data_IF_168765547780
#
_entry.id   IF_168765547780
#
_cell.length_a   1.000
_cell.length_b   1.000
_cell.length_c   1.000
_cell.angle_alpha   90.00
_cell.angle_beta   90.00
_cell.angle_gamma   90.00
#
_symmetry.space_group_name_H-M   'P 1'
#
loop_
_entity.id
_entity.type
_entity.pdbx_description
1 polymer ?
#
# COMPACT_ATOMS: atom_id res chain seq x y z
N UNK A 1 -5.66 54.67 -51.94
CA UNK A 1 -7.22 54.66 -51.53
C UNK A 1 -7.95 53.20 -52.23
N UNK A 2 -8.73 52.77 -50.84
CA UNK A 2 -9.60 51.40 -51.42
C UNK A 2 -8.70 49.93 -51.45
N UNK A 3 -8.53 49.14 -50.23
CA UNK A 3 -9.51 48.33 -49.75
C UNK A 3 -9.37 46.95 -50.97
N UNK A 4 -8.58 45.80 -50.13
CA UNK A 4 -8.92 45.21 -49.15
C UNK A 4 -9.76 43.89 -49.55
N UNK A 5 -10.08 42.65 -49.85
CA UNK A 5 -10.69 41.10 -49.32
C UNK A 5 -10.39 40.42 -50.41
N UNK A 6 -9.32 39.90 -49.95
CA UNK A 6 -9.00 38.15 -50.33
C UNK A 6 -9.64 37.50 -48.63
N UNK A 7 -10.92 36.62 -49.03
CA UNK A 7 -11.06 36.12 -48.05
C UNK A 7 -10.39 34.76 -48.34
N UNK A 8 -9.18 34.28 -47.27
CA UNK A 8 -8.43 33.58 -47.08
C UNK A 8 -9.60 32.33 -46.06
N UNK A 9 -10.10 31.18 -46.80
CA UNK A 9 -10.95 30.21 -45.92
C UNK A 9 -9.64 29.61 -45.00
N UNK A 10 -10.21 29.99 -43.28
CA UNK A 10 -9.43 29.10 -42.49
C UNK A 10 -10.15 27.94 -42.59
N UNK A 11 -9.00 26.76 -43.15
CA UNK A 11 -8.62 25.70 -42.98
C UNK A 11 -8.65 25.09 -41.45
N UNK A 12 -9.46 24.47 -40.90
CA UNK A 12 -9.54 23.65 -39.29
C UNK A 12 -8.65 22.41 -39.43
N UNK A 13 -7.02 22.97 -39.43
CA UNK A 13 -6.49 21.72 -38.92
C UNK A 13 -7.23 21.02 -37.51
N UNK A 14 -7.70 19.81 -37.60
CA UNK A 14 -8.31 19.09 -36.47
C UNK A 14 -6.86 18.54 -35.92
N UNK A 15 -6.14 19.27 -34.74
CA UNK A 15 -4.58 17.99 -34.43
C UNK A 15 -5.71 16.91 -34.00
N UNK A 16 -5.73 16.06 -34.44
CA UNK A 16 -5.73 14.64 -34.09
C UNK A 16 -4.30 14.65 -33.08
N UNK A 17 -4.73 14.51 -32.21
CA UNK A 17 -3.56 13.79 -31.07
C UNK A 17 -3.48 12.70 -31.13
N UNK A 18 -3.06 11.48 -31.13
CA UNK A 18 -2.97 10.18 -31.21
C UNK A 18 -3.29 10.29 -29.05
N UNK A 19 -4.63 9.36 -29.35
CA UNK A 19 -4.50 8.92 -27.54
C UNK A 19 -3.42 7.88 -28.04
N UNK A 20 -2.28 8.12 -27.26
CA UNK A 20 -1.32 7.25 -26.69
C UNK A 20 -2.39 5.62 -25.88
N UNK A 21 -2.60 5.17 -26.24
CA UNK A 21 -2.62 4.07 -25.71
C UNK A 21 -1.75 3.80 -24.33
N UNK A 22 -2.15 3.34 -23.21
CA UNK A 22 -0.75 2.70 -22.67
C UNK A 22 -0.39 1.50 -23.08
N UNK A 23 0.96 1.84 -23.80
CA UNK A 23 1.75 0.41 -24.51
C UNK A 23 2.01 -0.49 -23.07
N UNK A 24 1.48 -1.43 -23.01
CA UNK A 24 1.37 -2.84 -22.10
C UNK A 24 2.83 -3.57 -22.89
N UNK A 25 4.38 -3.09 -22.75
CA UNK A 25 5.07 -3.35 -23.02
C UNK A 25 5.60 -5.12 -22.16
N UNK A 26 5.72 -5.94 -22.61
CA UNK A 26 5.47 -7.19 -22.51
C UNK A 26 7.08 -7.47 -21.85
N UNK A 27 6.96 -7.58 -20.43
CA UNK A 27 8.58 -7.18 -20.01
C UNK A 27 8.93 -8.57 -19.35
N UNK A 28 10.45 -8.47 -18.98
CA UNK A 28 10.81 -9.55 -18.72
C UNK A 28 10.13 -10.52 -17.47
N UNK A 29 10.26 -11.86 -17.96
CA UNK A 29 9.91 -12.61 -16.85
C UNK A 29 8.78 -12.33 -15.74
N UNK A 30 7.53 -11.24 -16.24
CA UNK A 30 6.58 -11.45 -15.31
C UNK A 30 7.20 -10.50 -14.43
N UNK A 31 7.41 -9.14 -14.92
CA UNK A 31 7.42 -7.86 -14.42
C UNK A 31 6.67 -6.88 -15.69
N UNK A 32 5.80 -6.18 -15.86
CA UNK A 32 5.18 -5.01 -16.19
C UNK A 32 5.54 -3.91 -15.79
N UNK A 33 5.96 -2.99 -17.12
CA UNK A 33 5.88 -1.78 -16.60
C UNK A 33 4.86 -1.31 -17.42
N UNK A 34 3.93 -0.34 -16.43
CA UNK A 34 2.83 0.22 -16.96
C UNK A 34 3.06 1.46 -16.67
N UNK A 35 2.65 2.99 -17.83
CA UNK A 35 2.46 4.13 -17.11
C UNK A 35 1.27 4.77 -15.99
N UNK A 36 1.45 5.43 -15.38
CA UNK A 36 0.57 5.42 -14.57
C UNK A 36 -0.33 6.85 -14.46
N UNK A 37 0.57 7.89 -14.65
CA UNK A 37 0.37 9.47 -14.31
C UNK A 37 1.92 10.45 -14.55
N UNK A 38 1.81 11.32 -14.72
CA UNK A 38 3.12 11.90 -15.13
C UNK A 38 4.15 11.44 -15.47
N UNK A 39 5.28 11.29 -14.34
CA UNK A 39 6.57 10.87 -14.03
C UNK A 39 6.48 9.64 -13.29
N UNK A 40 5.30 8.83 -13.25
CA UNK A 40 4.90 7.90 -12.39
C UNK A 40 4.86 6.60 -13.23
N UNK A 41 5.22 5.40 -12.93
CA UNK A 41 4.81 4.25 -13.92
C UNK A 41 4.90 2.73 -13.15
N UNK A 42 3.77 2.27 -12.66
CA UNK A 42 3.65 1.03 -12.51
C UNK A 42 4.26 -0.20 -12.43
N UNK A 43 5.28 -0.67 -11.83
CA UNK A 43 6.05 -2.21 -12.18
C UNK A 43 5.27 -3.74 -11.33
N UNK A 44 4.31 -4.18 -12.36
CA UNK A 44 3.13 -5.36 -12.15
C UNK A 44 4.14 -6.77 -11.78
N UNK A 45 4.37 -7.01 -10.30
CA UNK A 45 5.29 -8.22 -10.50
C UNK A 45 3.70 -9.08 -9.98
N UNK A 46 4.12 -10.60 -9.81
CA UNK A 46 3.28 -11.83 -9.31
C UNK A 46 2.89 -11.36 -8.19
N UNK A 47 3.77 -10.85 -7.37
CA UNK A 47 3.60 -10.69 -5.73
C UNK A 47 2.71 -9.14 -5.33
N UNK A 48 3.74 -8.48 -6.33
CA UNK A 48 3.14 -7.22 -5.63
C UNK A 48 3.39 -6.14 -6.83
N UNK A 49 2.63 -4.75 -6.98
CA UNK A 49 3.08 -3.53 -7.47
C UNK A 49 4.19 -2.97 -6.70
N UNK A 50 4.98 -2.10 -7.32
CA UNK A 50 5.97 -1.19 -7.15
C UNK A 50 6.12 -0.37 -7.75
N UNK A 51 6.18 0.94 -7.84
CA UNK A 51 6.16 2.48 -8.63
C UNK A 51 7.32 3.07 -8.69
N UNK A 52 7.83 2.98 -9.99
CA UNK A 52 9.03 3.71 -10.33
C UNK A 52 8.66 5.20 -11.15
N UNK A 53 9.10 6.47 -10.25
CA UNK A 53 9.16 7.82 -11.18
C UNK A 53 10.20 7.83 -11.60
N UNK A 54 10.74 8.79 -12.72
CA UNK A 54 11.42 8.40 -13.53
C UNK A 54 11.26 10.11 -14.16
N UNK A 55 13.08 10.85 -13.96
CA UNK A 55 13.00 12.07 -14.39
C UNK A 55 14.20 12.67 -14.28
N UNK A 56 14.76 13.37 -14.77
CA UNK A 56 16.32 14.25 -15.23
C UNK A 56 17.32 14.20 -14.14
N UNK A 57 16.88 13.82 -12.79
CA UNK A 57 17.76 13.65 -11.49
C UNK A 57 18.13 12.79 -11.37
N UNK A 58 17.36 11.45 -11.83
CA UNK A 58 17.46 10.07 -11.20
C UNK A 58 15.86 9.32 -11.29
N UNK A 59 16.16 7.65 -11.43
CA UNK A 59 14.67 7.36 -10.73
C UNK A 59 14.73 6.96 -9.44
N UNK A 60 13.69 6.87 -8.70
CA UNK A 60 13.37 6.44 -7.33
C UNK A 60 12.28 5.42 -7.62
N UNK A 61 12.68 4.27 -6.85
CA UNK A 61 11.69 3.26 -6.45
C UNK A 61 11.21 2.97 -5.16
N UNK A 62 9.83 2.80 -5.37
CA UNK A 62 8.74 2.89 -4.47
C UNK A 62 8.53 0.75 -4.04
N UNK A 63 9.08 0.56 -2.89
CA UNK A 63 9.01 -0.92 -2.93
C UNK A 63 10.56 -2.09 -3.72
N UNK A 64 10.92 -2.46 -3.58
CA UNK A 64 11.81 -3.54 -4.44
C UNK A 64 11.35 -4.65 -4.36
N UNK A 65 10.04 -5.51 -3.97
CA UNK A 65 9.57 -6.74 -4.79
C UNK A 65 10.27 -7.48 -3.96
N UNK A 66 9.26 -9.17 -4.24
CA UNK A 66 10.03 -10.13 -3.39
C UNK A 66 11.42 -10.64 -3.55
N UNK A 67 12.24 -11.39 -2.97
CA UNK A 67 13.65 -11.82 -3.14
C UNK A 67 13.39 -12.96 -4.38
N UNK A 68 14.51 -12.92 -5.13
CA UNK A 68 14.60 -13.55 -6.24
C UNK A 68 13.78 -12.55 -7.57
N UNK A 69 13.34 -11.86 -7.26
CA UNK A 69 12.93 -11.02 -8.50
C UNK A 69 13.54 -9.96 -9.16
N UNK A 70 15.14 -9.95 -8.62
CA UNK A 70 15.58 -8.11 -8.72
C UNK A 70 16.03 -8.53 -9.67
N UNK A 71 16.35 -9.61 -10.72
CA UNK A 71 17.24 -9.01 -11.95
C UNK A 71 15.74 -8.62 -13.25
N UNK A 72 14.72 -9.45 -12.81
CA UNK A 72 13.56 -9.14 -13.15
C UNK A 72 13.00 -7.40 -13.56
N UNK A 73 13.02 -7.00 -12.40
CA UNK A 73 12.53 -5.25 -12.06
C UNK A 73 13.71 -4.51 -12.35
N UNK A 74 14.97 -5.38 -12.35
CA UNK A 74 16.23 -4.03 -12.05
C UNK A 74 15.74 -4.17 -14.02
N UNK A 75 15.88 -5.04 -14.87
CA UNK A 75 15.71 -5.21 -16.67
C UNK A 75 14.29 -4.66 -16.64
N UNK A 76 12.92 -4.70 -15.88
CA UNK A 76 11.50 -3.80 -15.98
C UNK A 76 12.09 -2.15 -16.23
N UNK A 77 13.10 -1.62 -15.11
CA UNK A 77 13.44 -0.59 -14.63
C UNK A 77 14.20 0.23 -16.02
N UNK A 78 15.28 -0.81 -16.79
CA UNK A 78 15.68 -0.67 -17.85
C UNK A 78 15.53 -0.15 -18.66
N UNK A 79 14.35 -0.85 -19.20
CA UNK A 79 13.04 -0.61 -20.40
C UNK A 79 12.94 0.70 -20.26
N UNK A 80 12.05 1.06 -19.12
CA UNK A 80 11.34 2.72 -18.77
C UNK A 80 12.51 3.82 -19.18
N UNK A 81 13.85 3.19 -18.58
CA UNK A 81 14.93 4.44 -17.70
C UNK A 81 16.23 4.28 -18.10
N UNK A 82 17.18 4.79 -18.49
CA UNK A 82 18.82 4.32 -18.39
C UNK A 82 19.25 5.79 -17.09
N UNK A 83 17.88 6.49 -16.65
CA UNK A 83 18.74 7.17 -15.72
C UNK A 83 19.57 6.16 -14.26
N UNK A 84 19.94 6.26 -13.62
CA UNK A 84 20.74 5.63 -12.38
C UNK A 84 19.62 5.71 -11.32
N UNK A 85 19.36 4.64 -10.02
CA UNK A 85 18.38 4.88 -9.71
C UNK A 85 18.95 5.57 -8.06
N UNK A 86 18.58 6.33 -8.12
CA UNK A 86 19.18 7.27 -6.66
C UNK A 86 18.20 7.54 -5.23
N UNK A 87 16.82 6.90 -5.89
CA UNK A 87 16.31 6.24 -3.90
C UNK A 87 14.99 5.08 -4.16
N UNK A 88 15.50 4.83 -2.95
CA UNK A 88 14.47 3.64 -2.96
C UNK A 88 13.54 3.83 -1.70
N UNK A 89 12.08 3.64 -1.86
CA UNK A 89 11.50 4.19 -0.39
C UNK A 89 10.96 2.48 -0.17
N UNK A 90 10.74 1.99 1.22
CA UNK A 90 9.87 1.03 1.36
C UNK A 90 9.16 1.33 2.20
N UNK A 91 7.59 1.08 1.62
CA UNK A 91 6.49 1.36 2.25
C UNK A 91 6.30 0.87 3.89
N UNK A 92 6.60 -0.64 4.33
CA UNK A 92 6.67 -1.64 4.85
C UNK A 92 7.77 -2.72 4.64
N UNK A 93 7.73 -3.31 6.31
CA UNK A 93 8.58 -4.47 6.36
C UNK A 93 8.25 -5.64 5.69
N UNK A 94 7.09 -5.80 5.26
CA UNK A 94 6.84 -6.96 4.15
C UNK A 94 7.69 -7.62 3.47
N UNK A 95 7.80 -9.17 3.49
CA UNK A 95 9.21 -9.58 2.48
C UNK A 95 8.80 -9.34 0.73
N UNK A 96 7.61 -9.12 0.57
CA UNK A 96 6.91 -8.61 -0.94
C UNK A 96 7.15 -7.23 -0.90
N UNK A 97 8.01 -6.59 -0.20
CA UNK A 97 8.14 -4.99 -0.28
C UNK A 97 9.58 -4.76 -0.26
N UNK A 98 10.44 -5.58 0.55
CA UNK A 98 11.70 -5.39 0.97
C UNK A 98 12.98 -6.27 0.49
N UNK A 99 12.28 -7.19 -0.07
CA UNK A 99 13.31 -8.55 -0.47
C UNK A 99 14.28 -8.79 -1.50
N UNK A 100 14.09 -7.76 -2.20
CA UNK A 100 15.35 -7.20 -2.73
C UNK A 100 16.14 -5.83 -2.72
N UNK A 101 16.14 -5.18 -1.27
CA UNK A 101 16.68 -4.48 -1.09
C UNK A 101 18.63 -5.02 -1.22
N UNK A 102 19.39 -5.82 -1.07
CA UNK A 102 20.25 -5.72 -0.70
C UNK A 102 21.07 -6.18 -2.75
N UNK A 103 19.92 -6.71 -3.33
CA UNK A 103 20.55 -6.55 -4.88
C UNK A 103 20.34 -4.81 -5.50
N UNK A 104 19.69 -3.72 -4.56
CA UNK A 104 19.77 -2.68 -5.62
C UNK A 104 20.88 -1.92 -4.18
N UNK A 105 20.52 -1.94 -2.98
CA UNK A 105 21.75 -1.24 -2.27
C UNK A 105 23.17 -1.51 -2.60
N UNK A 106 23.35 -2.36 -3.00
CA UNK A 106 24.48 -2.82 -3.83
C UNK A 106 24.55 -2.35 -5.22
N UNK A 107 24.80 -1.06 -5.54
CA UNK A 107 24.45 -0.86 -7.46
C UNK A 107 25.40 -1.18 -7.88
N UNK A 108 24.30 -2.37 -9.10
CA UNK A 108 25.09 -2.64 -10.10
C UNK A 108 26.56 -1.76 -10.72
N UNK A 109 27.35 -2.67 -9.96
CA UNK A 109 29.07 -2.77 -10.40
C UNK A 109 29.47 -3.08 -9.50
N UNK A 110 29.78 -4.48 -8.94
CA UNK A 110 30.52 -4.94 -8.18
C UNK A 110 32.30 -5.66 -8.80
N UNK A 111 32.61 -4.37 -10.16
CA UNK A 111 34.08 -4.39 -10.24
C UNK A 111 34.73 -3.30 -9.78
N UNK A 112 35.83 -3.94 -8.87
CA UNK A 112 36.10 -3.14 -7.93
C UNK A 112 37.33 -2.21 -8.64
N UNK A 113 37.06 -2.11 -9.66
CA UNK A 113 38.00 -1.02 -10.80
C UNK A 113 37.53 0.10 -10.99
N UNK A 114 36.13 -0.05 -11.07
CA UNK A 114 35.15 0.99 -11.72
C UNK A 114 34.65 2.10 -10.40
N UNK A 115 34.72 3.30 -10.64
CA UNK A 115 34.66 4.26 -9.61
C UNK A 115 33.35 3.90 -8.73
N UNK A 116 33.38 3.63 -7.42
CA UNK A 116 31.90 3.38 -6.47
C UNK A 116 31.42 4.20 -7.03
N UNK A 117 30.01 3.81 -7.66
CA UNK A 117 29.37 3.87 -7.77
C UNK A 117 28.01 4.13 -6.11
N UNK A 118 27.74 4.76 -5.79
CA UNK A 118 27.07 4.91 -4.48
C UNK A 118 25.56 3.91 -5.13
N UNK A 119 25.13 3.27 -3.90
CA UNK A 119 23.74 2.26 -4.07
C UNK A 119 23.25 3.77 -3.85
N UNK A 120 21.68 3.08 -4.00
CA UNK A 120 20.41 4.21 -4.13
C UNK A 120 20.20 4.43 -2.52
N UNK A 121 19.99 5.61 -2.07
CA UNK A 121 19.67 5.71 -0.48
C UNK A 121 18.02 4.68 -0.13
N UNK A 122 17.99 3.90 1.11
CA UNK A 122 17.04 3.47 1.11
C UNK A 122 16.16 4.06 2.19
N UNK A 123 15.17 4.55 2.01
CA UNK A 123 14.04 5.54 2.63
C UNK A 123 13.16 4.53 3.46
N UNK A 124 12.41 4.44 4.71
CA UNK A 124 11.62 3.88 5.69
C UNK A 124 11.60 4.33 6.60
N UNK A 125 10.68 3.92 7.47
CA UNK A 125 10.42 3.96 9.02
C UNK A 125 10.95 3.51 9.59
N UNK A 126 11.45 3.95 10.45
CA UNK A 126 12.28 3.59 12.11
C UNK A 126 12.13 1.94 12.23
N UNK A 127 10.51 1.63 12.14
CA UNK A 127 9.96 0.47 12.67
C UNK A 127 10.55 -0.82 11.74
N UNK A 128 10.63 0.08 10.36
CA UNK A 128 10.78 -1.24 9.45
C UNK A 128 12.16 -1.78 9.77
N UNK A 129 13.35 -0.66 9.63
CA UNK A 129 14.60 -1.07 10.15
C UNK A 129 14.73 -2.19 11.51
N UNK A 130 13.84 -1.68 12.58
CA UNK A 130 13.85 -2.61 13.58
C UNK A 130 13.55 -4.29 13.38
N UNK A 131 12.88 -4.08 12.61
CA UNK A 131 11.79 -5.14 11.87
C UNK A 131 13.21 -5.91 11.17
N UNK A 132 13.63 -5.72 10.40
CA UNK A 132 14.63 -5.96 9.61
C UNK A 132 15.91 -6.69 10.55
N UNK A 133 16.45 -5.62 11.51
CA UNK A 133 17.26 -6.52 12.36
C UNK A 133 17.05 -7.33 13.14
N UNK A 134 15.79 -7.44 13.40
CA UNK A 134 15.38 -8.51 14.31
C UNK A 134 15.00 -9.78 13.93
N UNK A 135 15.03 -9.87 12.55
CA UNK A 135 14.32 -10.99 11.67
C UNK A 135 15.62 -11.31 10.60
N UNK A 136 16.82 -10.47 10.82
CA UNK A 136 18.22 -10.73 10.47
C UNK A 136 18.37 -10.81 8.85
N UNK A 137 17.75 -9.88 8.47
CA UNK A 137 17.91 -9.83 6.58
C UNK A 137 19.88 -9.23 6.62
N UNK A 138 20.38 -9.63 6.06
CA UNK A 138 21.65 -8.50 5.51
C UNK A 138 21.17 -7.26 5.76
N UNK A 139 22.69 -6.74 6.41
CA UNK A 139 23.15 -5.20 6.39
C UNK A 139 22.76 -4.31 5.37
N UNK A 140 23.16 -4.81 4.57
CA UNK A 140 23.32 -4.47 2.78
C UNK A 140 21.50 -4.12 2.81
N UNK A 141 21.03 -5.16 3.30
CA UNK A 141 19.17 -4.42 2.91
C UNK A 141 18.46 -3.61 3.51
N UNK A 142 19.25 -3.17 4.46
CA UNK A 142 19.02 -2.05 5.62
C UNK A 142 18.37 -0.64 5.30
N UNK A 143 17.23 -0.20 5.50
CA UNK A 143 17.48 1.56 5.53
C UNK A 143 18.30 2.25 5.67
N UNK A 144 19.14 2.70 4.89
CA UNK A 144 20.00 3.75 5.29
C UNK A 144 19.92 5.05 5.65
N UNK A 145 18.42 5.41 5.72
CA UNK A 145 17.59 6.30 6.39
C UNK A 145 16.23 5.73 7.00
N UNK A 146 16.13 5.92 8.14
CA UNK A 146 15.46 5.64 8.91
C UNK A 146 14.79 6.59 9.05
N UNK A 147 13.55 7.36 8.63
CA UNK A 147 12.69 8.49 9.71
C UNK A 147 11.49 7.87 10.51
N UNK A 148 11.29 9.30 11.22
CA UNK A 148 11.06 8.72 12.59
C UNK A 148 9.40 9.61 12.92
N UNK A 149 9.35 10.90 11.88
CA UNK A 149 8.19 11.65 12.09
C UNK A 149 7.40 10.85 11.60
N UNK A 150 5.81 11.93 11.71
CA UNK A 150 5.10 11.74 10.97
C UNK A 150 4.66 11.42 9.34
N UNK A 151 5.53 12.53 9.18
CA UNK A 151 5.54 13.16 7.68
C UNK A 151 7.40 13.35 7.07
N UNK A 152 7.69 12.96 6.02
CA UNK A 152 9.02 13.19 5.92
C UNK A 152 8.41 13.41 4.40
N UNK A 153 8.98 14.88 3.87
CA UNK A 153 8.90 15.43 3.15
C UNK A 153 10.15 15.92 1.78
N UNK A 154 10.11 15.68 0.65
CA UNK A 154 11.30 15.94 -0.24
C UNK A 154 10.83 16.42 -1.58
N UNK A 155 11.87 17.36 -2.20
CA UNK A 155 11.41 17.00 -4.02
C UNK A 155 12.30 16.14 -4.77
N UNK A 156 12.21 16.02 -5.23
CA UNK A 156 13.06 14.90 -6.80
C UNK A 156 12.26 15.21 -7.87
N UNK A 157 13.20 14.83 -9.14
CA UNK A 157 12.77 14.94 -10.04
C UNK A 157 11.53 16.19 -11.17
N UNK A 158 11.66 17.52 -9.79
CA UNK A 158 10.95 18.37 -10.14
C UNK A 158 9.65 18.59 -9.72
N UNK A 159 9.61 17.59 -8.50
CA UNK A 159 8.10 17.30 -8.20
C UNK A 159 8.12 17.33 -6.26
N UNK A 160 6.97 17.59 -5.78
CA UNK A 160 7.24 17.14 -4.04
C UNK A 160 6.58 15.46 -4.12
N UNK A 161 7.49 14.92 -3.07
CA UNK A 161 7.30 13.41 -3.10
C UNK A 161 6.87 13.88 -1.14
N UNK A 162 6.09 13.38 -0.49
CA UNK A 162 5.69 13.33 0.80
C UNK A 162 5.37 11.70 1.09
N UNK A 163 6.10 10.95 2.21
CA UNK A 163 5.77 9.83 2.72
C UNK A 163 5.38 10.09 4.86
N UNK A 164 4.07 9.66 4.09
CA UNK A 164 3.07 9.82 5.52
C UNK A 164 3.13 8.32 6.11
N UNK A 165 3.67 8.16 7.38
CA UNK A 165 2.94 6.89 8.19
C UNK A 165 2.08 7.17 8.53
N UNK A 166 1.59 5.43 8.09
CA UNK A 166 0.26 5.01 8.41
C UNK A 166 0.57 3.94 9.58
N UNK A 167 0.15 4.62 10.68
CA UNK A 167 0.20 3.84 12.28
C UNK A 167 -0.73 2.47 11.83
N UNK A 168 -0.05 1.48 12.21
CA UNK A 168 -1.03 -0.01 12.60
C UNK A 168 -1.64 -0.80 11.52
N UNK A 169 -0.97 -0.78 10.27
CA UNK A 169 -2.22 -0.78 8.87
C UNK A 169 -1.82 -2.67 8.90
N UNK A 170 -1.10 -2.53 8.22
CA UNK A 170 -0.30 -4.08 7.95
C UNK A 170 0.58 -4.26 8.49
N UNK A 171 1.80 -3.22 9.46
CA UNK A 171 3.00 -3.37 10.62
C UNK A 171 2.47 -1.89 11.24
N UNK A 172 3.36 -1.82 12.44
CA UNK A 172 3.64 -0.46 12.46
C UNK A 172 4.71 0.67 11.94
N UNK A 173 4.84 0.10 10.94
CA UNK A 173 6.32 1.08 9.99
C UNK A 173 5.29 1.42 8.26
N UNK A 174 4.11 0.99 8.87
CA UNK A 174 3.79 1.36 7.03
C UNK A 174 3.59 2.57 6.63
N UNK A 175 4.03 3.10 5.22
CA UNK A 175 4.33 4.38 4.77
C UNK A 175 3.46 4.21 3.46
N UNK A 176 2.74 5.77 3.38
CA UNK A 176 1.83 6.19 1.93
C UNK A 176 2.56 6.92 1.23
N UNK A 177 3.30 6.49 0.14
CA UNK A 177 3.80 7.61 -0.79
C UNK A 177 2.99 8.70 -1.77
N UNK A 178 3.27 9.68 -1.33
CA UNK A 178 2.29 10.77 -2.59
C UNK A 178 3.19 11.21 -3.44
N UNK A 179 3.20 11.45 -4.94
CA UNK A 179 3.15 11.93 -5.88
C UNK A 179 3.03 13.59 -5.85
N UNK A 180 3.18 14.29 -5.55
CA UNK A 180 2.07 15.53 -5.55
C UNK A 180 2.33 16.10 -6.79
N UNK A 181 3.06 16.30 -7.84
CA UNK A 181 2.78 16.72 -9.10
C UNK A 181 2.25 15.82 -9.82
N UNK A 182 2.35 14.66 -10.06
CA UNK A 182 1.90 13.16 -10.91
C UNK A 182 0.57 12.80 -10.57
N UNK A 183 0.17 13.31 -9.00
CA UNK A 183 -1.38 13.01 -8.56
C UNK A 183 -1.57 11.57 -8.24
N UNK A 184 -0.72 11.06 -7.61
CA UNK A 184 -0.35 9.79 -7.47
C UNK A 184 -0.03 8.89 -5.95
N UNK A 185 -1.08 8.34 -5.22
CA UNK A 185 -0.72 7.55 -4.15
C UNK A 185 -0.17 6.35 -4.45
N UNK A 186 0.57 5.67 -3.51
CA UNK A 186 1.39 4.72 -3.70
C UNK A 186 1.05 3.88 -1.75
N UNK A 187 0.11 2.81 -1.54
CA UNK A 187 -0.33 2.35 -0.68
C UNK A 187 0.33 1.44 -0.11
N UNK A 188 1.51 0.66 -0.94
CA UNK A 188 2.18 -0.19 -0.23
C UNK A 188 1.25 -1.26 0.13
N UNK A 189 1.75 -2.05 1.23
CA UNK A 189 0.19 -3.29 1.56
C UNK A 189 -0.76 -2.78 2.48
N UNK A 190 -0.88 -1.26 2.38
CA UNK A 190 -2.25 -1.23 3.10
C UNK A 190 -3.61 -1.45 2.25
N UNK A 191 -3.57 -1.08 0.82
CA UNK A 191 -4.79 -1.74 0.05
C UNK A 191 -4.31 -2.54 -0.91
N UNK A 192 -5.24 -3.59 -1.71
CA UNK A 192 -4.80 -4.28 -2.55
C UNK A 192 -6.32 -4.31 -2.89
N UNK A 193 -6.59 -4.53 -4.53
CA UNK A 193 -7.50 -5.23 -5.03
C UNK A 193 -7.95 -6.55 -5.56
N UNK A 194 -6.81 -7.43 -5.19
CA UNK A 194 -7.15 -8.92 -5.19
C UNK A 194 -7.46 -9.37 -3.90
N UNK A 195 -7.33 -8.71 -2.43
CA UNK A 195 -7.81 -9.61 -1.61
C UNK A 195 -8.36 -8.55 -0.51
N UNK A 196 -8.87 -8.84 0.63
CA UNK A 196 -8.86 -8.11 1.99
C UNK A 196 -7.26 -7.68 2.36
N UNK A 197 -7.44 -6.44 3.01
CA UNK A 197 -6.06 -6.08 3.87
C UNK A 197 -5.36 -6.95 4.71
N UNK A 198 -3.97 -7.34 4.49
CA UNK A 198 -3.36 -8.36 5.44
C UNK A 198 -3.12 -7.44 6.63
N UNK A 199 -3.16 -8.31 7.79
CA UNK A 199 -2.67 -7.78 8.89
C UNK A 199 -1.44 -8.69 9.63
N UNK A 200 -0.84 -7.75 10.38
CA UNK A 200 0.61 -8.48 10.37
C UNK A 200 0.64 -8.20 11.78
N UNK A 201 -0.15 -9.26 12.99
CA UNK A 201 -0.23 -9.04 14.52
C UNK A 201 1.12 -9.06 15.42
N UNK A 202 1.59 -9.92 14.58
CA UNK A 202 3.40 -9.86 15.32
C UNK A 202 4.13 -8.61 15.25
N UNK A 203 4.06 -7.79 14.29
CA UNK A 203 4.52 -6.40 13.93
C UNK A 203 3.53 -5.15 14.20
N UNK A 204 2.83 -5.60 14.87
CA UNK A 204 1.95 -4.33 15.34
C UNK A 204 0.72 -4.08 14.57
N UNK A 205 0.78 -4.59 13.29
CA UNK A 205 -0.79 -4.55 12.67
C UNK A 205 -1.66 -4.42 13.03
N UNK A 206 -3.05 -3.68 12.79
CA UNK A 206 -4.43 -3.95 14.08
C UNK A 206 -5.39 -3.88 12.20
N UNK A 207 -6.44 -4.35 12.61
CA UNK A 207 -7.92 -4.06 11.82
C UNK A 207 -8.16 -2.59 11.61
N UNK A 208 -8.09 -1.71 12.86
CA UNK A 208 -8.78 -0.64 13.19
C UNK A 208 -7.42 0.39 12.41
N UNK A 209 -6.39 0.11 12.48
CA UNK A 209 -5.07 0.70 11.57
C UNK A 209 -5.10 0.70 10.09
N UNK A 210 -5.69 -0.70 9.90
CA UNK A 210 -5.43 -1.00 8.21
C UNK A 210 -6.97 -0.15 8.00
N UNK A 211 -8.25 0.05 8.85
CA UNK A 211 -9.47 0.91 8.34
C UNK A 211 -8.64 2.08 8.36
N UNK A 212 -8.39 2.58 9.53
CA UNK A 212 -7.85 3.97 9.62
C UNK A 212 -7.04 4.12 8.08
N UNK A 213 -5.90 3.27 7.77
CA UNK A 213 -5.58 3.41 6.38
C UNK A 213 -5.64 4.04 5.20
N UNK A 214 -6.86 3.38 5.23
CA UNK A 214 -7.98 2.92 4.04
C UNK A 214 -9.12 4.57 4.10
N UNK A 215 -9.16 4.79 4.97
CA UNK A 215 -10.02 5.97 5.05
C UNK A 215 -9.00 6.92 4.90
N UNK A 216 -7.66 6.98 5.28
CA UNK A 216 -6.78 7.98 5.35
C UNK A 216 -6.48 8.26 3.29
N UNK A 217 -6.21 6.93 2.77
CA UNK A 217 -6.32 6.83 1.60
C UNK A 217 -7.32 7.25 0.89
N UNK A 218 -8.57 7.39 1.01
CA UNK A 218 -9.55 8.02 0.54
C UNK A 218 -10.19 9.63 1.16
N UNK A 219 -9.18 9.85 2.41
CA UNK A 219 -9.43 11.20 2.74
C UNK A 219 -8.46 12.10 1.86
N UNK A 220 -7.09 11.86 1.12
CA UNK A 220 -6.08 12.48 0.78
C UNK A 220 -6.46 12.14 -1.25
N UNK A 221 -7.24 11.10 -1.64
CA UNK A 221 -7.63 11.25 -2.45
C UNK A 221 -8.38 11.76 -3.46
N UNK A 222 -8.13 12.81 -3.89
CA UNK A 222 -9.14 13.72 -5.00
C UNK A 222 -9.63 13.17 -6.44
N UNK A 223 -11.24 13.19 -5.97
CA UNK A 223 -11.76 12.61 -7.55
C UNK A 223 -11.82 14.25 -8.34
N UNK A 224 -11.73 13.64 -9.74
CA UNK A 224 -11.87 14.73 -10.38
C UNK A 224 -13.33 15.42 -10.52
N UNK A 225 -13.74 15.82 -9.87
CA UNK A 225 -15.24 16.50 -10.33
C UNK A 225 -15.04 17.48 -11.14
N UNK A 226 -15.35 17.02 -12.38
CA UNK A 226 -16.03 17.55 -13.58
C UNK A 226 -17.56 17.74 -13.35
N UNK A 227 -18.23 19.08 -13.29
CA UNK A 227 -18.98 19.73 -13.72
C UNK A 227 -19.78 19.01 -14.39
N UNK A 228 -21.02 17.94 -13.99
CA UNK A 228 -21.62 16.84 -15.22
C UNK A 228 -21.11 16.06 -15.54
N UNK A 229 -19.78 15.38 -14.97
CA UNK A 229 -19.82 13.90 -15.31
C UNK A 229 -18.58 13.40 -14.34
N UNK A 230 -18.96 12.15 -14.15
CA UNK A 230 -17.79 11.55 -13.34
C UNK A 230 -16.62 11.00 -14.18
N UNK A 231 -15.70 12.07 -14.35
CA UNK A 231 -14.51 11.81 -15.10
C UNK A 231 -13.71 10.52 -14.90
N UNK A 232 -12.99 10.44 -15.58
CA UNK A 232 -12.19 9.47 -15.35
C UNK A 232 -11.00 10.23 -15.67
N UNK A 233 -10.75 10.61 -14.02
CA UNK A 233 -9.75 11.75 -13.60
C UNK A 233 -9.56 11.90 -11.83
N UNK A 234 -8.43 12.30 -11.80
CA UNK A 234 -8.09 12.74 -10.29
C UNK A 234 -6.92 11.66 -9.49
N UNK A 235 -6.52 11.75 -8.56
CA UNK A 235 -5.92 11.36 -7.66
C UNK A 235 -5.88 9.52 -7.74
N UNK A 236 -4.68 9.20 -8.54
CA UNK A 236 -4.12 7.14 -9.00
C UNK A 236 -3.64 6.68 -7.84
N UNK A 237 -4.02 5.56 -7.55
CA UNK A 237 -4.18 5.00 -6.09
C UNK A 237 -3.32 3.72 -7.15
N UNK A 238 -2.19 3.42 -6.98
CA UNK A 238 -1.04 1.83 -6.78
C UNK A 238 -1.19 1.37 -5.83
N UNK A 239 -2.55 0.65 -5.77
CA UNK A 239 -1.99 -0.79 -4.43
C UNK A 239 -0.97 -1.48 -4.52
N UNK A 240 -0.40 -1.99 -3.34
CA UNK A 240 0.20 -3.26 -3.48
C UNK A 240 0.39 -4.36 -4.08
N UNK A 241 -1.07 -4.61 -4.24
CA UNK A 241 -1.33 -5.81 -5.54
C UNK A 241 -2.25 -5.29 -5.86
N UNK A 242 -2.56 -5.66 -7.33
CA UNK A 242 -3.96 -5.90 -8.41
C UNK A 242 -3.88 -4.57 -9.25
N UNK A 243 -5.19 -4.31 -9.67
CA UNK A 243 -5.03 -3.22 -10.67
C UNK A 243 -5.15 -1.73 -10.00
N UNK A 244 -4.38 -1.22 -10.81
CA UNK A 244 -4.67 0.35 -10.96
C UNK A 244 -5.73 0.93 -10.46
N UNK A 245 -6.01 1.80 -9.46
CA UNK A 245 -7.07 2.10 -8.94
C UNK A 245 -7.26 3.83 -8.93
N UNK A 246 -8.74 4.18 -9.14
CA UNK A 246 -8.21 5.66 -9.43
C UNK A 246 -9.99 6.46 -9.18
N UNK A 247 -10.81 7.45 -8.97
CA UNK A 247 -11.68 7.81 -9.01
C UNK A 247 -12.46 7.87 -10.33
N UNK A 248 -13.52 7.45 -10.41
CA UNK A 248 -14.11 6.69 -11.60
C UNK A 248 -13.91 5.64 -13.19
N UNK A 249 -13.06 4.82 -12.45
CA UNK A 249 -12.78 4.11 -13.70
C UNK A 249 -13.11 2.88 -13.03
N UNK A 250 -14.73 3.25 -13.34
CA UNK A 250 -15.50 1.55 -13.54
C UNK A 250 -14.96 0.83 -14.43
N UNK A 251 -14.64 -0.17 -14.48
CA UNK A 251 -14.05 -1.43 -15.18
C UNK A 251 -15.46 -1.92 -15.84
N UNK A 252 -16.18 -1.59 -17.49
CA UNK A 252 -16.76 -2.62 -17.75
C UNK A 252 -16.35 -3.93 -18.21
N UNK A 253 -16.84 -4.88 -17.12
CA UNK A 253 -16.86 -6.10 -17.51
C UNK A 253 -17.12 -6.28 -18.83
N UNK A 254 -15.91 -6.67 -19.75
CA UNK A 254 -16.49 -7.05 -21.35
C UNK A 254 -16.68 -8.78 -20.84
N UNK A 255 -18.29 -9.13 -20.46
CA UNK A 255 -18.40 -10.52 -20.52
C UNK A 255 -17.83 -11.11 -22.16
N UNK A 256 -16.66 -11.30 -22.39
CA UNK A 256 -16.30 -11.72 -23.73
C UNK A 256 -15.83 -12.97 -23.12
N UNK A 257 -17.03 -14.23 -23.11
CA UNK A 257 -16.86 -15.38 -23.53
C UNK A 257 -15.64 -16.35 -22.92
N UNK A 258 -16.15 -17.31 -21.41
CA UNK A 258 -15.64 -17.86 -21.87
C UNK A 258 -16.56 -19.28 -21.42
N UNK A 259 -17.69 -19.42 -22.63
CA UNK A 259 -18.39 -20.63 -22.57
C UNK A 259 -17.46 -22.03 -22.84
N UNK A 260 -16.89 -22.80 -21.61
CA UNK A 260 -16.14 -24.01 -22.11
C UNK A 260 -18.15 -24.71 -22.54
N UNK A 261 -18.29 -25.47 -23.60
CA UNK A 261 -18.67 -26.29 -23.79
C UNK A 261 -18.39 -27.80 -23.39
N UNK A 262 -18.73 -27.84 -22.25
CA UNK A 262 -18.63 -29.39 -22.37
C UNK A 262 -18.95 -30.34 -23.09
N UNK A 263 -18.65 -31.30 -23.83
CA UNK A 263 -18.90 -32.46 -24.74
C UNK A 263 -19.63 -33.06 -23.60
N UNK A 264 -20.94 -33.87 -23.55
CA UNK A 264 -21.17 -35.17 -23.51
C UNK A 264 -22.51 -34.81 -21.63
N UNK A 265 -23.34 -34.67 -21.92
CA UNK A 265 -24.83 -34.91 -21.53
C UNK A 265 -25.53 -35.79 -20.21
N UNK A 266 -26.01 -34.81 -19.84
CA UNK A 266 -27.30 -35.64 -19.37
C UNK A 266 -28.46 -34.49 -18.38
N UNK A 267 -29.63 -34.05 -18.61
CA UNK A 267 -30.35 -32.69 -18.35
C UNK A 267 -30.34 -32.58 -17.20
N UNK A 268 -30.74 -30.93 -17.14
CA UNK A 268 -31.58 -30.37 -16.16
C UNK A 268 -32.75 -30.50 -15.85
N UNK A 269 -33.36 -30.03 -14.70
CA UNK A 269 -34.60 -28.84 -14.24
C UNK A 269 -34.31 -28.61 -13.65
N UNK A 270 -35.56 -26.68 -13.78
CA UNK A 270 -35.03 -25.49 -13.31
C UNK A 270 -35.43 -25.44 -11.93
N UNK A 271 -34.69 -24.01 -12.00
CA UNK A 271 -35.55 -23.03 -10.94
C UNK A 271 -36.99 -22.96 -10.39
N UNK A 272 -37.23 -23.08 -9.05
CA UNK A 272 -38.39 -22.48 -7.97
C UNK A 272 -37.66 -22.50 -7.02
N UNK A 273 -37.42 -21.38 -6.34
CA UNK A 273 -38.63 -20.36 -6.27
C UNK A 273 -39.60 -20.14 -4.91
N UNK A 274 -39.36 -19.73 -3.74
CA UNK A 274 -40.61 -19.27 -2.79
C UNK A 274 -40.94 -20.51 -1.68
N UNK A 275 -41.27 -20.30 -0.47
CA UNK A 275 -41.77 -18.93 0.23
C UNK A 275 -41.99 -19.59 1.34
N UNK A 276 -42.54 -18.68 2.30
CA UNK A 276 -42.98 -18.75 4.01
C UNK A 276 -44.10 -20.04 4.45
N UNK A 277 -44.19 -20.34 5.74
CA UNK A 277 -45.03 -20.44 6.85
C UNK A 277 -45.32 -21.68 7.24
N UNK A 278 -45.75 -21.67 8.23
CA UNK A 278 -46.68 -22.74 9.05
C UNK A 278 -46.10 -24.02 8.87
N UNK A 279 -46.35 -24.76 10.49
CA UNK A 279 -46.61 -24.65 11.16
C UNK A 279 -48.03 -25.33 12.07
N UNK A 280 -47.11 -26.62 12.55
CA UNK A 280 -48.04 -27.16 13.59
C UNK A 280 -46.98 -28.64 14.28
N UNK A 281 -46.95 -28.47 15.56
CA UNK A 281 -46.69 -29.08 16.61
C UNK A 281 -46.91 -30.44 16.87
N UNK A 282 -46.08 -31.57 17.08
CA UNK A 282 -46.27 -32.61 17.64
C UNK A 282 -46.04 -32.99 19.10
N UNK A 283 -45.92 -32.79 20.46
CA UNK A 283 -46.11 -33.31 21.49
C UNK A 283 -45.77 -34.96 21.36
N UNK A 284 -44.59 -35.52 22.03
CA UNK A 284 -44.39 -37.42 22.52
C UNK A 284 -43.25 -37.45 22.95
N UNK A 285 -42.57 -37.70 23.88
CA UNK A 285 -42.31 -38.25 25.10
C UNK A 285 -41.28 -38.81 25.83
N UNK A 286 -41.35 -38.44 27.33
CA UNK A 286 -40.40 -38.93 28.21
C UNK A 286 -40.23 -40.34 27.94
N UNK A 287 -38.65 -40.91 28.46
CA UNK A 287 -38.70 -41.90 29.18
C UNK A 287 -37.14 -42.61 29.07
N UNK A 288 -36.47 -42.66 30.10
CA UNK A 288 -35.27 -43.83 30.02
C UNK A 288 -34.17 -43.16 30.59
N UNK A 289 -33.34 -43.16 31.47
CA UNK A 289 -32.05 -42.97 31.90
C UNK A 289 -31.95 -44.59 32.07
N UNK A 290 -30.19 -44.46 32.59
CA UNK A 290 -28.94 -44.08 32.67
C UNK A 290 -27.94 -45.26 31.71
N UNK A 291 -26.97 -44.74 31.58
CA UNK A 291 -25.03 -45.52 31.66
C UNK A 291 -24.03 -44.44 32.20
N UNK A 292 -24.02 -44.71 33.98
CA UNK A 292 -22.97 -44.05 34.54
C UNK A 292 -21.45 -45.10 33.50
N UNK A 293 -20.68 -44.66 33.50
CA UNK A 293 -19.25 -43.62 34.96
C UNK A 293 -18.24 -43.48 33.44
N UNK A 294 -17.62 -42.36 33.91
CA UNK A 294 -16.83 -41.79 34.95
C UNK A 294 -15.33 -40.76 34.77
N UNK A 295 -15.83 -39.71 35.01
CA UNK A 295 -14.24 -39.00 35.60
C UNK A 295 -14.47 -38.10 36.60
N UNK A 296 -13.69 -38.82 37.60
CA UNK A 296 -13.49 -38.06 39.33
C UNK A 296 -13.50 -36.30 39.52
N UNK A 297 -14.24 -36.02 39.96
CA UNK A 297 -13.36 -34.72 40.65
C UNK A 297 -12.45 -34.44 41.70
N UNK A 298 -11.49 -34.02 41.55
CA UNK A 298 -11.08 -33.43 42.91
C UNK A 298 -10.93 -32.21 43.54
N UNK A 299 -11.74 -31.84 44.62
CA UNK A 299 -11.44 -30.46 44.61
C UNK A 299 -10.60 -30.27 46.16
N UNK A 300 -9.96 -29.08 46.46
CA UNK A 300 -9.68 -28.88 47.47
C UNK A 300 -9.81 -27.03 47.32
N UNK A 301 -9.98 -26.90 48.74
CA UNK A 301 -10.37 -25.68 49.14
C UNK A 301 -9.55 -24.97 49.39
N UNK A 302 -9.15 -23.24 49.12
CA UNK A 302 -8.93 -22.31 50.35
C UNK A 302 -8.97 -20.72 49.50
N UNK A 303 -9.78 -20.01 50.16
CA UNK A 303 -9.87 -18.59 50.75
C UNK A 303 -9.57 -17.49 49.46
N UNK A 304 -10.80 -16.52 49.33
CA UNK A 304 -10.46 -15.48 48.84
C UNK A 304 -10.28 -14.30 49.99
N UNK A 305 -9.14 -13.19 49.79
CA UNK A 305 -9.05 -12.07 50.80
C UNK A 305 -9.27 -10.96 50.27
N UNK A 306 -10.18 -10.08 50.70
CA UNK A 306 -10.87 -9.07 49.70
C UNK A 306 -9.34 -7.64 50.35
N UNK A 307 -9.02 -7.22 49.19
CA UNK A 307 -7.94 -5.77 49.54
C UNK A 307 -9.05 -4.44 50.38
N UNK A 308 -8.55 -3.90 50.80
CA UNK A 308 -8.70 -2.74 51.68
C UNK A 308 -8.67 -1.58 51.06
N UNK A 309 -9.90 -1.00 50.77
CA UNK A 309 -9.70 0.46 49.90
C UNK A 309 -9.61 1.30 51.46
N UNK A 310 -8.91 2.48 51.25
CA UNK A 310 -8.82 4.22 51.53
C UNK A 310 -7.83 4.26 52.47
N UNK A 311 -7.01 5.49 52.77
CA UNK A 311 -7.52 6.75 52.45
C UNK A 311 -6.53 7.56 52.19
N UNK A 312 -7.15 8.76 51.78
CA UNK A 312 -6.59 10.12 51.27
C UNK A 312 -5.73 10.44 52.42
N UNK A 313 -4.75 10.97 52.35
CA UNK A 313 -4.60 12.29 53.43
C UNK A 313 -3.98 13.36 52.93
N UNK A 314 -4.89 14.33 52.41
CA UNK A 314 -4.10 15.88 52.64
C UNK A 314 -3.27 16.45 53.68
N UNK A 315 -2.37 17.23 53.26
CA UNK A 315 -1.99 18.27 54.19
C UNK A 315 -0.87 19.33 53.29
N UNK A 316 -0.73 20.14 52.71
CA UNK A 316 -1.08 21.77 53.17
C UNK A 316 0.51 22.50 52.87
N UNK A 317 1.14 22.69 51.84
CA UNK A 317 1.13 24.20 51.71
C UNK A 317 2.44 24.62 52.84
N UNK A 318 2.93 25.46 52.47
CA UNK A 318 3.79 27.04 52.80
C UNK A 318 5.06 26.91 51.64
N UNK A 319 4.91 27.52 50.73
CA UNK A 319 5.41 29.10 50.64
C UNK A 319 6.73 29.15 51.10
N UNK A 320 7.98 29.66 49.68
CA UNK A 320 8.62 30.42 49.82
C UNK A 320 9.59 30.41 48.40
N UNK A 321 9.24 31.14 47.37
CA UNK A 321 10.48 32.58 46.76
C UNK A 321 10.48 33.51 47.13
N UNK A 322 11.42 34.53 46.93
CA UNK A 322 12.29 34.57 45.77
C UNK A 322 14.16 34.98 46.21
N UNK A 323 14.71 34.61 45.50
CA UNK A 323 15.65 35.64 45.09
C UNK A 323 16.81 35.49 43.85
N UNK A 324 16.44 36.72 42.97
CA UNK A 324 17.11 37.45 41.80
C UNK A 324 18.86 37.77 42.12
N UNK A 325 19.77 37.01 41.67
CA UNK A 325 21.09 38.13 41.13
C UNK A 325 22.02 37.27 40.14
N UNK A 326 21.96 37.68 38.81
CA UNK A 326 22.36 39.14 38.02
C UNK A 326 24.11 38.88 38.36
N UNK A 327 24.59 38.75 37.44
CA UNK A 327 26.07 39.33 36.65
C UNK A 327 26.77 38.47 36.48
N UNK A 328 26.91 38.43 34.82
CA UNK A 328 28.49 38.80 34.19
C UNK A 328 29.62 38.37 34.31
N UNK A 329 30.64 37.64 33.69
CA UNK A 329 30.80 37.67 32.47
C UNK A 329 31.05 37.03 31.55
#
# INVERSE_FOLDING_TARGET
MAAACVLAVLAWCVDARPLLGAQAGAGPRGVEAVHVQGKIWMLVTPDGNLALQVGEEGALLVDTGKSGTSDAVKAAIRQVTTQPLRWVINTSAGPTRIGNNAAFGQSAGADVNAARVPGPEIIAREAVLIHMSKSNYPVDAWPTDAYLERERTFRFNGEAIEIVHQPSAYSDGDSIVLFRGSDVIVAGEIYSTRRFPLVDREHGGTVEGALAGLNRILDIAVPAVVVNSFAEGGTLVIPGSGRLSGPGRRHRISRHGAHRRRPDGEPGEDAAQSGAGEGRAHRRGCRGTPWRAGCTAAASVLSCRPRPTRARRTRRARLAAPSRSSQRT
#
